data_IF_086249193743
#
_entry.id   IF_086249193743
#
_cell.length_a   1.000
_cell.length_b   1.000
_cell.length_c   1.000
_cell.angle_alpha   90.00
_cell.angle_beta   90.00
_cell.angle_gamma   90.00
#
_symmetry.space_group_name_H-M   'P 1'
#
loop_
_entity.id
_entity.type
_entity.pdbx_description
1 polymer ?
#
# COMPACT_ATOMS: atom_id res chain seq x y z
N UNK A 1 -47.44 7.71 11.05
CA UNK A 1 -46.05 6.96 9.88
C UNK A 1 -45.52 7.61 8.83
N UNK A 2 -44.38 8.32 9.55
CA UNK A 2 -44.05 9.10 8.81
C UNK A 2 -42.72 9.17 7.84
N UNK A 3 -42.59 8.60 6.76
CA UNK A 3 -41.44 8.12 6.17
C UNK A 3 -40.79 9.32 5.44
N UNK A 4 -39.36 9.10 6.55
CA UNK A 4 -38.41 10.14 6.54
C UNK A 4 -37.61 9.79 5.15
N UNK A 5 -37.68 9.88 4.17
CA UNK A 5 -36.91 9.45 3.00
C UNK A 5 -35.28 10.06 3.21
N UNK A 6 -34.30 9.59 3.52
CA UNK A 6 -32.77 9.68 3.44
C UNK A 6 -32.37 10.25 1.76
N UNK A 7 -32.18 11.38 1.54
CA UNK A 7 -31.85 11.30 -0.13
C UNK A 7 -30.35 11.66 0.59
N UNK A 8 -29.22 10.52 -0.06
CA UNK A 8 -28.42 10.58 0.22
C UNK A 8 -27.91 11.64 -1.18
N UNK A 9 -27.30 12.89 -0.97
CA UNK A 9 -26.92 13.97 -1.35
C UNK A 9 -25.55 13.74 -2.13
N UNK A 10 -25.80 13.50 -3.92
CA UNK A 10 -24.67 13.47 -4.49
C UNK A 10 -24.27 15.22 -4.46
N UNK A 11 -23.20 15.53 -3.94
CA UNK A 11 -23.40 16.73 -3.90
C UNK A 11 -22.39 17.55 -5.32
N UNK A 12 -23.67 17.59 -6.32
CA UNK A 12 -23.45 18.16 -7.55
C UNK A 12 -22.66 19.67 -7.68
N UNK A 13 -21.25 19.41 -7.87
CA UNK A 13 -20.70 20.99 -7.87
C UNK A 13 -21.10 21.91 -9.21
N UNK A 14 -21.56 23.69 -8.74
CA UNK A 14 -21.88 24.21 -9.62
C UNK A 14 -20.66 24.69 -10.21
N UNK A 15 -21.24 25.22 -11.67
CA UNK A 15 -19.92 25.95 -12.34
C UNK A 15 -19.28 27.48 -11.64
N UNK A 16 -19.88 27.71 -10.98
CA UNK A 16 -19.99 28.67 -9.69
C UNK A 16 -18.35 28.52 -8.57
N UNK A 17 -18.62 26.97 -8.19
CA UNK A 17 -18.23 26.01 -7.13
C UNK A 17 -16.85 25.18 -7.68
N UNK A 18 -16.54 25.37 -9.32
CA UNK A 18 -15.56 24.04 -9.26
C UNK A 18 -14.35 24.37 -8.78
N UNK A 19 -13.27 25.65 -8.64
CA UNK A 19 -12.02 25.98 -8.19
C UNK A 19 -12.19 25.52 -6.46
N UNK A 20 -13.10 25.65 -5.43
CA UNK A 20 -13.59 25.18 -4.39
C UNK A 20 -13.47 23.92 -4.09
N UNK A 21 -14.59 23.27 -5.29
CA UNK A 21 -14.06 21.80 -5.23
C UNK A 21 -13.00 21.05 -5.49
N UNK A 22 -12.68 21.80 -6.85
CA UNK A 22 -11.50 20.71 -7.22
C UNK A 22 -10.30 21.34 -6.33
N UNK A 23 -10.09 22.15 -5.91
CA UNK A 23 -9.07 22.36 -4.37
C UNK A 23 -9.38 21.16 -3.17
N UNK A 24 -10.86 21.00 -2.80
CA UNK A 24 -11.37 20.02 -1.77
C UNK A 24 -10.48 19.15 -2.47
N UNK A 25 -11.22 18.79 -3.30
CA UNK A 25 -10.41 16.92 -3.50
C UNK A 25 -9.12 16.95 -4.20
N UNK A 26 -8.27 18.02 -4.17
CA UNK A 26 -7.49 18.02 -4.61
C UNK A 26 -6.30 17.68 -2.85
N UNK A 27 -6.97 18.03 -1.58
CA UNK A 27 -6.74 18.24 -0.78
C UNK A 27 -6.89 16.99 0.18
N UNK A 28 -8.06 16.55 -0.34
CA UNK A 28 -8.16 14.87 -0.07
C UNK A 28 -7.74 14.04 -0.44
N UNK A 29 -7.38 13.66 -1.97
CA UNK A 29 -6.69 12.93 -2.18
C UNK A 29 -5.04 13.13 -1.71
N UNK A 30 -4.66 14.24 -1.87
CA UNK A 30 -2.73 14.33 -1.21
C UNK A 30 -2.82 13.75 0.30
N UNK A 31 -3.95 14.26 1.09
CA UNK A 31 -3.97 13.25 2.72
C UNK A 31 -4.16 11.76 2.37
N UNK A 32 -4.84 11.65 1.46
CA UNK A 32 -4.92 9.70 1.42
C UNK A 32 -3.76 9.59 0.43
N UNK A 33 -3.18 9.93 -0.28
CA UNK A 33 -1.68 9.35 -1.04
C UNK A 33 -0.93 9.46 0.42
N UNK A 34 -0.84 10.38 1.19
CA UNK A 34 -0.16 10.79 2.51
C UNK A 34 0.02 9.67 3.05
N UNK A 35 -1.61 9.59 3.18
CA UNK A 35 -1.99 8.38 4.54
C UNK A 35 -0.90 6.95 3.90
N UNK A 36 -1.36 6.89 2.38
CA UNK A 36 -0.83 5.39 2.07
C UNK A 36 1.00 5.18 1.89
N UNK A 37 1.13 6.21 1.99
CA UNK A 37 2.82 6.38 2.51
C UNK A 37 2.92 6.09 3.78
N UNK A 38 2.33 6.37 4.53
CA UNK A 38 2.48 6.40 6.02
C UNK A 38 2.64 4.93 6.36
N UNK A 39 1.16 4.12 5.88
CA UNK A 39 0.60 2.71 5.66
C UNK A 39 2.06 1.73 5.32
N UNK A 40 3.03 1.99 4.36
CA UNK A 40 4.22 1.74 3.79
C UNK A 40 4.84 1.47 4.72
N UNK A 41 5.60 3.05 4.95
CA UNK A 41 6.79 3.70 5.57
C UNK A 41 6.69 4.21 6.72
N UNK A 42 6.18 4.84 7.52
CA UNK A 42 5.59 5.71 8.28
C UNK A 42 6.36 6.76 8.66
N UNK A 43 8.12 6.16 9.17
CA UNK A 43 9.07 6.22 9.58
C UNK A 43 10.01 6.95 8.32
N UNK A 44 10.05 6.51 7.61
CA UNK A 44 10.58 7.60 6.06
C UNK A 44 9.80 8.44 5.89
N UNK A 45 8.76 8.11 5.89
CA UNK A 45 7.76 9.44 5.63
C UNK A 45 7.79 10.87 6.02
N UNK A 46 7.66 10.53 8.06
CA UNK A 46 7.95 11.75 8.56
C UNK A 46 9.42 12.08 8.89
N UNK A 47 10.37 11.68 8.59
CA UNK A 47 11.75 12.08 8.07
C UNK A 47 12.45 12.24 10.00
N UNK A 48 11.47 11.08 10.94
CA UNK A 48 11.40 11.30 12.21
C UNK A 48 13.19 10.61 12.25
N UNK A 49 13.54 10.98 13.68
CA UNK A 49 14.58 9.86 13.92
C UNK A 49 14.55 8.65 14.75
N UNK A 50 13.83 7.98 13.61
CA UNK A 50 12.96 6.66 14.63
C UNK A 50 14.08 5.91 13.41
N UNK A 51 14.33 4.52 13.91
CA UNK A 51 14.80 3.45 13.13
C UNK A 51 14.78 2.43 14.13
N UNK A 52 13.74 1.73 13.12
CA UNK A 52 13.23 0.84 13.88
C UNK A 52 14.45 -0.56 14.21
N UNK A 53 14.27 -1.60 15.69
CA UNK A 53 15.27 -1.96 15.74
C UNK A 53 14.87 -3.21 15.14
N UNK A 54 16.02 -4.03 14.39
CA UNK A 54 16.15 -4.90 13.32
C UNK A 54 16.92 -5.79 13.76
N UNK A 55 16.78 -6.79 14.42
CA UNK A 55 17.77 -7.89 14.73
C UNK A 55 17.95 -8.93 13.67
N UNK A 56 17.23 -8.54 12.59
CA UNK A 56 17.63 -9.57 11.61
C UNK A 56 18.56 -8.89 10.09
N UNK A 57 18.60 -7.34 10.56
CA UNK A 57 19.58 -6.52 9.69
C UNK A 57 20.95 -5.95 10.40
N UNK A 58 21.79 -6.89 10.49
CA UNK A 58 23.46 -6.54 11.33
C UNK A 58 23.88 -5.02 11.07
N UNK A 59 23.76 -4.41 12.61
CA UNK A 59 24.57 -3.42 12.00
C UNK A 59 23.44 -1.97 11.51
N UNK A 60 22.05 -2.53 12.10
CA UNK A 60 21.34 -1.65 12.29
C UNK A 60 20.59 -1.33 13.91
N UNK A 61 20.91 -0.62 14.05
CA UNK A 61 20.74 -0.28 16.14
C UNK A 61 19.57 0.60 16.11
N UNK A 62 18.28 0.49 16.52
CA UNK A 62 17.41 1.12 16.77
C UNK A 62 17.58 2.05 17.32
N UNK A 63 16.68 3.08 16.91
CA UNK A 63 17.03 4.45 17.39
C UNK A 63 15.22 5.13 17.38
N UNK A 64 15.06 6.34 18.65
CA UNK A 64 14.27 6.89 19.08
C UNK A 64 12.58 6.11 19.40
N UNK A 65 12.30 6.86 19.33
CA UNK A 65 10.70 6.40 19.89
C UNK A 65 10.87 6.58 21.36
N UNK A 66 9.84 5.87 22.68
CA UNK A 66 9.60 5.91 23.63
C UNK A 66 10.18 5.61 24.17
N UNK A 67 11.21 4.73 23.95
CA UNK A 67 11.97 3.91 24.57
C UNK A 67 13.76 4.46 24.34
N UNK A 68 13.69 5.18 23.23
CA UNK A 68 15.27 5.54 22.53
C UNK A 68 15.75 4.55 21.48
N UNK A 69 15.17 3.60 21.25
CA UNK A 69 15.79 2.19 20.83
C UNK A 69 15.45 1.73 19.91
N UNK A 70 14.26 2.44 18.82
CA UNK A 70 13.78 1.86 17.74
C UNK A 70 12.28 0.84 18.55
N UNK A 71 12.26 1.29 19.61
CA UNK A 71 10.92 0.28 20.00
C UNK A 71 9.65 1.01 20.30
N UNK A 72 8.37 0.18 20.06
CA UNK A 72 7.48 1.23 20.16
C UNK A 72 7.16 0.32 21.38
N UNK A 73 5.85 0.65 22.10
CA UNK A 73 4.85 0.22 23.44
C UNK A 73 3.90 -0.13 22.80
N UNK A 74 3.67 -1.64 23.63
CA UNK A 74 1.93 -2.28 23.48
C UNK A 74 0.49 -1.43 23.99
N UNK A 75 -0.35 -1.89 23.53
CA UNK A 75 -1.57 -1.07 24.46
C UNK A 75 -1.33 -1.22 26.18
N UNK A 76 -0.43 -2.25 26.85
CA UNK A 76 -0.16 -2.28 28.03
C UNK A 76 1.29 -1.69 28.82
N UNK A 77 1.49 -0.71 27.90
CA UNK A 77 3.07 -0.16 28.14
C UNK A 77 4.23 -0.76 28.20
N UNK A 78 4.28 -1.81 27.73
CA UNK A 78 5.35 -2.91 27.54
C UNK A 78 5.79 -2.96 26.12
N UNK A 79 7.24 -2.89 26.22
CA UNK A 79 8.04 -2.64 24.56
C UNK A 79 7.67 -4.31 24.07
N UNK A 80 7.11 -3.71 22.68
CA UNK A 80 6.66 -4.82 21.71
C UNK A 80 8.23 -5.04 20.84
N UNK A 81 8.74 -6.43 21.12
CA UNK A 81 9.96 -6.75 20.47
C UNK A 81 9.29 -6.38 18.49
N UNK A 82 10.50 -5.96 17.80
CA UNK A 82 11.08 -5.39 16.64
C UNK A 82 11.42 -6.60 15.54
N UNK A 83 11.08 -7.16 14.93
CA UNK A 83 11.65 -7.99 14.28
C UNK A 83 11.91 -7.54 12.99
N UNK A 84 11.74 -6.04 12.15
CA UNK A 84 12.16 -5.37 11.76
C UNK A 84 10.67 -4.74 10.59
N UNK A 85 9.81 -5.76 10.67
CA UNK A 85 9.05 -5.63 10.48
C UNK A 85 7.19 -5.42 10.73
N UNK A 86 7.29 -5.36 12.70
CA UNK A 86 6.25 -5.25 13.03
C UNK A 86 5.59 -4.16 12.96
N UNK A 87 6.21 -3.10 12.31
CA UNK A 87 6.16 -1.19 12.95
C UNK A 87 5.68 -1.00 11.94
N UNK A 88 6.18 -1.54 10.44
CA UNK A 88 4.94 -1.42 9.29
C UNK A 88 3.39 -1.75 9.01
N UNK A 89 2.84 -0.79 8.92
CA UNK A 89 1.59 -1.14 8.98
C UNK A 89 1.04 -2.56 8.06
N UNK A 90 1.51 -2.06 6.47
CA UNK A 90 1.94 -2.88 5.33
C UNK A 90 1.85 -4.66 5.53
N UNK A 91 2.82 -4.68 6.77
CA UNK A 91 3.43 -6.31 6.85
C UNK A 91 2.39 -6.37 8.06
N UNK A 92 2.04 -5.34 9.01
CA UNK A 92 1.17 -6.01 9.99
C UNK A 92 -0.59 -6.41 9.56
N UNK A 93 -1.30 -5.51 8.33
CA UNK A 93 -2.44 -5.66 7.81
C UNK A 93 -2.55 -5.88 6.63
N UNK A 94 -1.56 -6.43 5.59
CA UNK A 94 -1.09 -6.31 4.29
C UNK A 94 -1.53 -5.19 3.60
N UNK A 95 -1.05 -5.36 2.34
CA UNK A 95 -1.77 -3.99 1.22
C UNK A 95 -3.19 -4.31 1.04
N UNK A 96 -4.01 -5.41 1.39
CA UNK A 96 -5.19 -5.80 0.51
C UNK A 96 -6.08 -5.57 2.33
N UNK A 97 -4.96 -5.22 3.43
CA UNK A 97 -6.00 -5.16 4.64
C UNK A 97 -6.70 -6.34 5.46
N UNK A 98 -6.04 -6.98 4.98
CA UNK A 98 -7.25 -8.47 5.24
C UNK A 98 -6.10 -8.97 6.06
N UNK A 99 -5.18 -8.71 6.65
CA UNK A 99 -3.75 -9.48 7.36
C UNK A 99 -3.67 -11.23 7.09
N UNK A 100 -3.42 -12.12 7.89
CA UNK A 100 -3.88 -13.41 7.75
C UNK A 100 -4.65 -13.84 6.54
N UNK A 101 -5.57 -13.71 6.48
CA UNK A 101 -6.35 -14.06 5.70
C UNK A 101 -6.47 -13.41 3.96
N UNK A 102 -5.17 -12.48 3.84
CA UNK A 102 -4.66 -12.02 2.60
C UNK A 102 -3.76 -12.08 2.01
N UNK A 103 -2.93 -11.41 1.15
CA UNK A 103 -1.75 -11.65 0.74
C UNK A 103 -0.88 -11.84 1.55
N UNK A 104 -0.44 -11.17 2.64
CA UNK A 104 0.96 -11.23 3.26
C UNK A 104 0.43 -12.64 4.35
N UNK A 105 -0.65 -12.93 4.67
CA UNK A 105 -1.07 -13.78 5.26
C UNK A 105 -0.39 -15.23 4.69
N UNK A 106 -0.03 -15.35 3.35
CA UNK A 106 0.13 -16.41 2.61
C UNK A 106 1.99 -16.26 2.44
N UNK A 107 1.91 -15.00 2.02
CA UNK A 107 3.21 -14.90 1.80
C UNK A 107 4.09 -14.93 2.60
N UNK A 108 3.99 -14.64 4.12
CA UNK A 108 4.57 -14.81 5.17
C UNK A 108 3.68 -15.51 6.58
N UNK A 109 3.66 -16.83 6.10
CA UNK A 109 2.96 -18.09 7.06
C UNK A 109 3.52 -17.76 8.37
N UNK A 110 2.70 -17.88 9.14
CA UNK A 110 3.47 -17.98 10.92
C UNK A 110 4.46 -17.17 11.01
N UNK A 111 4.45 -15.54 10.53
CA UNK A 111 5.31 -14.39 11.06
C UNK A 111 3.96 -14.04 11.64
N UNK A 112 5.33 -13.58 13.34
CA UNK A 112 4.23 -12.85 14.19
C UNK A 112 3.56 -11.75 14.22
N UNK A 113 4.15 -10.56 13.12
CA UNK A 113 3.59 -9.47 12.62
C UNK A 113 2.81 -9.42 11.58
N UNK A 114 1.99 -10.61 11.14
CA UNK A 114 1.02 -10.31 10.17
C UNK A 114 -0.10 -10.88 11.02
N UNK A 115 -0.90 -9.53 11.32
CA UNK A 115 -1.80 -9.94 12.32
C UNK A 115 -3.55 -10.56 11.60
N UNK A 116 -4.24 -11.25 12.81
CA UNK A 116 -5.22 -11.76 11.91
C UNK A 116 -6.38 -10.72 11.71
N UNK A 117 -6.20 -9.81 11.83
CA UNK A 117 -7.47 -8.48 11.19
C UNK A 117 -7.03 -7.24 11.14
N UNK A 118 -7.60 -6.81 9.96
CA UNK A 118 -7.36 -5.74 9.03
C UNK A 118 -8.64 -5.01 8.98
N UNK A 119 -8.62 -3.89 8.48
CA UNK A 119 -10.13 -3.01 8.39
C UNK A 119 -10.82 -3.75 7.29
N UNK A 120 -10.40 -4.44 6.13
CA UNK A 120 -11.24 -5.62 5.32
C UNK A 120 -11.60 -6.87 5.93
N UNK A 121 -11.27 -7.46 6.73
CA UNK A 121 -11.60 -8.22 8.07
C UNK A 121 -12.91 -8.32 7.93
N UNK A 122 -14.27 -9.45 7.90
CA UNK A 122 -15.22 -9.54 8.29
C UNK A 122 -15.80 -9.04 9.47
N UNK A 123 -15.26 -9.39 10.31
CA UNK A 123 -15.22 -8.76 11.54
C UNK A 123 -15.27 -7.08 12.04
N UNK A 124 -14.59 -6.59 11.14
CA UNK A 124 -14.40 -5.04 10.81
C UNK A 124 -14.92 -4.38 10.43
N UNK A 125 -15.97 -4.75 9.24
CA UNK A 125 -16.03 -4.39 8.15
C UNK A 125 -17.04 -3.26 8.52
N UNK A 126 -17.73 -3.10 9.31
CA UNK A 126 -18.64 -2.36 10.12
C UNK A 126 -17.08 -1.14 11.31
N UNK A 127 -16.38 -1.27 11.57
CA UNK A 127 -15.62 -0.30 12.01
C UNK A 127 -15.41 1.30 11.92
N UNK A 128 -15.73 1.81 12.38
CA UNK A 128 -15.63 3.33 12.45
C UNK A 128 -14.17 3.95 11.88
N UNK A 129 -14.27 5.03 11.57
CA UNK A 129 -12.94 6.13 11.74
C UNK A 129 -12.89 6.01 12.86
N UNK A 130 -13.46 6.46 13.81
CA UNK A 130 -13.33 7.00 15.21
C UNK A 130 -12.11 5.58 15.86
N UNK A 131 -12.94 4.29 15.89
CA UNK A 131 -12.38 2.53 16.00
C UNK A 131 -11.27 2.59 15.69
N UNK A 132 -10.60 2.95 14.38
CA UNK A 132 -9.25 2.47 13.82
C UNK A 132 -8.33 3.79 14.69
N UNK A 133 -8.59 4.81 14.36
CA UNK A 133 -7.81 6.25 15.06
C UNK A 133 -7.53 5.85 16.05
N UNK A 134 -8.16 5.52 17.26
CA UNK A 134 -8.31 5.03 18.69
C UNK A 134 -6.86 3.94 18.88
N UNK A 135 -7.48 2.96 18.17
CA UNK A 135 -6.75 1.49 17.60
C UNK A 135 -4.88 1.77 17.80
N UNK A 136 -5.03 2.83 16.38
CA UNK A 136 -4.10 3.03 16.12
C UNK A 136 -3.31 3.96 17.37
N UNK A 137 -3.78 5.19 17.98
CA UNK A 137 -3.32 5.86 18.82
C UNK A 137 -2.87 5.72 20.16
N UNK A 138 -3.44 4.77 20.60
CA UNK A 138 -3.37 3.99 22.14
C UNK A 138 -3.10 2.59 21.82
N UNK A 139 -2.50 2.00 21.25
CA UNK A 139 -2.21 0.41 20.47
C UNK A 139 -3.63 -0.03 20.64
N UNK A 140 -4.04 -1.58 19.83
CA UNK A 140 -5.17 -2.72 20.51
C UNK A 140 -4.37 -4.02 20.96
N UNK A 141 -4.44 -4.23 22.35
CA UNK A 141 -3.36 -5.46 22.69
C UNK A 141 -4.45 -6.43 21.88
N UNK A 142 -6.45 -6.78 22.13
CA UNK A 142 -6.69 -7.80 21.09
C UNK A 142 -6.53 -8.12 19.79
N UNK A 143 -5.66 -7.23 18.67
CA UNK A 143 -5.47 -7.03 17.54
C UNK A 143 -4.02 -6.93 17.48
N UNK A 144 -2.63 -7.13 18.63
CA UNK A 144 -1.75 -6.30 18.42
C UNK A 144 -1.08 -5.65 17.91
N UNK A 145 -1.66 -4.40 17.79
CA UNK A 145 -1.45 -3.31 17.22
C UNK A 145 -0.47 -2.34 18.31
N UNK A 146 0.72 -2.08 17.57
CA UNK A 146 1.13 -1.17 18.76
C UNK A 146 0.80 0.24 18.99
N UNK A 147 1.25 1.33 19.89
CA UNK A 147 1.09 2.56 20.34
C UNK A 147 1.31 3.49 19.31
N UNK A 148 1.01 3.79 18.10
CA UNK A 148 1.52 5.01 17.16
C UNK A 148 1.94 6.28 17.63
N UNK A 149 0.74 6.54 18.47
CA UNK A 149 0.35 7.64 19.13
C UNK A 149 1.51 8.49 19.36
N UNK A 150 2.29 7.57 20.34
CA UNK A 150 3.98 7.62 20.62
C UNK A 150 4.71 8.12 19.65
N UNK A 151 4.66 8.20 18.82
CA UNK A 151 5.68 8.60 17.54
C UNK A 151 5.34 9.41 15.98
N UNK A 152 3.43 9.14 15.99
CA UNK A 152 2.75 9.76 14.73
C UNK A 152 1.53 11.02 15.75
N UNK A 153 1.96 11.91 15.44
CA UNK A 153 0.69 13.20 15.69
C UNK A 153 -0.28 12.90 14.54
N UNK A 154 -1.46 13.71 15.66
CA UNK A 154 -2.75 13.03 15.71
C UNK A 154 -3.27 12.54 13.95
N UNK A 155 -2.76 14.20 13.27
CA UNK A 155 -3.19 13.84 11.72
C UNK A 155 -2.49 13.30 11.13
N UNK A 156 -1.55 13.03 11.28
CA UNK A 156 -0.64 11.38 10.53
C UNK A 156 -1.50 10.44 10.41
N UNK A 157 -2.02 9.84 11.71
CA UNK A 157 -3.24 8.99 12.43
C UNK A 157 -4.07 9.07 11.26
N UNK A 158 -4.56 10.40 11.68
CA UNK A 158 -6.10 10.62 10.74
C UNK A 158 -5.92 10.62 9.19
N UNK A 159 -4.87 11.06 8.54
CA UNK A 159 -4.52 10.37 7.30
C UNK A 159 -4.47 9.19 6.52
N UNK A 160 -3.52 8.74 7.63
CA UNK A 160 -3.78 7.29 7.57
C UNK A 160 -4.60 5.88 7.86
N UNK A 161 -5.74 6.52 8.64
CA UNK A 161 -6.87 5.90 8.44
C UNK A 161 -7.79 6.51 7.32
N UNK A 162 -7.87 7.44 6.96
CA UNK A 162 -8.88 7.92 5.70
C UNK A 162 -8.30 7.21 4.91
N UNK A 163 -6.64 7.08 4.38
CA UNK A 163 -6.25 5.88 3.64
C UNK A 163 -6.97 4.83 3.62
N UNK A 164 -6.72 3.55 4.96
CA UNK A 164 -7.39 2.55 5.15
C UNK A 164 -8.97 2.35 4.95
N UNK A 165 -9.72 3.40 5.46
CA UNK A 165 -11.34 3.46 5.30
C UNK A 165 -11.54 3.73 3.56
N UNK A 166 -10.77 4.76 2.74
CA UNK A 166 -10.70 5.08 1.22
C UNK A 166 -11.06 3.18 1.05
N UNK A 167 -9.60 2.78 0.60
CA UNK A 167 -9.96 1.28 0.18
C UNK A 167 -10.80 0.26 0.46
N UNK A 168 -10.85 0.49 1.85
CA UNK A 168 -12.30 -0.50 2.52
C UNK A 168 -13.42 -0.09 1.47
N UNK A 169 -13.80 0.86 1.99
CA UNK A 169 -15.11 1.67 1.07
C UNK A 169 -15.46 1.93 -0.23
N UNK A 170 -14.12 1.51 -1.20
CA UNK A 170 -13.98 1.29 -2.94
C UNK A 170 -14.00 2.66 -2.96
N UNK A 171 -13.21 3.74 -2.45
CA UNK A 171 -13.11 5.62 -3.11
C UNK A 171 -11.62 5.23 -3.68
N UNK A 172 -10.65 4.57 -3.22
CA UNK A 172 -9.59 3.93 -4.04
C UNK A 172 -10.10 2.51 -4.25
N UNK A 173 -9.03 2.03 -5.49
CA UNK A 173 -8.89 0.95 -6.01
C UNK A 173 -9.05 -0.13 -4.83
N UNK A 174 -9.82 -1.11 -4.99
CA UNK A 174 -10.15 -2.09 -3.49
C UNK A 174 -9.48 -3.45 -4.46
N UNK A 175 -8.53 -4.12 -3.76
CA UNK A 175 -7.44 -5.19 -3.91
C UNK A 175 -8.16 -6.38 -4.76
N UNK A 176 -9.32 -6.91 -4.45
CA UNK A 176 -9.94 -7.72 -5.12
C UNK A 176 -10.19 -7.49 -6.62
N UNK A 177 -10.31 -5.77 -7.52
CA UNK A 177 -10.18 -5.60 -8.44
C UNK A 177 -8.88 -5.72 -9.66
N UNK A 178 -8.07 -5.67 -8.51
CA UNK A 178 -6.37 -6.14 -9.02
C UNK A 178 -5.80 -7.44 -8.75
N UNK A 179 -6.35 -7.82 -7.82
CA UNK A 179 -5.57 -9.36 -7.83
C UNK A 179 -6.73 -10.50 -7.59
N UNK A 180 -6.45 -11.49 -7.33
CA UNK A 180 -7.04 -12.68 -7.11
C UNK A 180 -6.40 -13.56 -6.10
N UNK A 181 -6.89 -14.11 -4.69
CA UNK A 181 -6.08 -14.74 -4.13
C UNK A 181 -6.16 -16.23 -4.57
N UNK A 182 -5.01 -16.94 -4.71
CA UNK A 182 -4.73 -18.08 -4.54
C UNK A 182 -4.11 -18.56 -4.13
N UNK A 183 -4.32 -20.11 -3.51
CA UNK A 183 -3.10 -20.74 -2.49
C UNK A 183 -2.39 -21.79 -3.40
N UNK A 184 -2.36 -21.51 -4.45
CA UNK A 184 -1.43 -22.06 -5.57
C UNK A 184 -0.58 -21.77 -6.27
N UNK A 185 -0.34 -19.89 -5.98
CA UNK A 185 0.63 -18.85 -6.58
C UNK A 185 1.68 -19.25 -5.97
N UNK A 186 2.56 -18.96 -6.21
CA UNK A 186 4.15 -18.93 -5.40
C UNK A 186 3.60 -17.72 -3.99
N UNK A 187 3.06 -16.58 -4.67
CA UNK A 187 2.80 -15.60 -3.14
C UNK A 187 1.40 -15.54 -2.91
N UNK A 188 0.52 -16.63 -3.51
CA UNK A 188 -0.87 -16.55 -2.57
C UNK A 188 -1.76 -16.01 -3.20
N UNK A 189 -1.22 -14.99 -4.65
CA UNK A 189 -2.34 -14.54 -5.65
C UNK A 189 -1.76 -14.17 -6.83
N UNK A 190 -2.45 -14.05 -8.14
CA UNK A 190 -2.50 -13.72 -8.85
C UNK A 190 -3.45 -12.36 -9.95
N UNK A 191 -2.61 -11.61 -11.10
CA UNK A 191 -3.17 -10.61 -11.46
C UNK A 191 -4.76 -10.94 -11.90
N UNK A 192 -5.58 -10.00 -11.63
CA UNK A 192 -7.22 -10.16 -12.36
C UNK A 192 -6.98 -9.85 -14.01
N UNK A 193 -7.62 -10.41 -14.32
CA UNK A 193 -7.80 -10.02 -15.79
C UNK A 193 -8.24 -9.04 -16.17
N UNK A 194 -8.18 -8.84 -17.61
CA UNK A 194 -8.97 -7.46 -18.44
C UNK A 194 -7.71 -6.28 -18.30
N UNK A 195 -6.77 -6.42 -18.07
CA UNK A 195 -5.43 -5.30 -18.11
C UNK A 195 -5.32 -5.15 -19.50
N UNK A 196 -4.68 -3.97 -20.16
CA UNK A 196 -4.36 -3.61 -21.58
C UNK A 196 -2.57 -3.43 -21.60
N UNK A 197 -1.83 -4.26 -21.50
CA UNK A 197 -0.53 -4.34 -21.91
C UNK A 197 0.30 -2.90 -22.72
N UNK A 198 -0.53 -3.10 -23.57
CA UNK A 198 -0.91 -1.48 -24.69
C UNK A 198 -1.09 -0.43 -24.12
N UNK A 199 -2.21 -0.03 -22.84
CA UNK A 199 -2.45 0.90 -22.50
C UNK A 199 -1.74 1.30 -21.18
N UNK A 200 -1.28 -0.17 -20.66
CA UNK A 200 0.51 0.58 -19.26
C UNK A 200 1.52 0.85 -19.84
N UNK A 201 1.77 0.17 -21.11
CA UNK A 201 3.11 1.00 -21.42
C UNK A 201 2.78 2.63 -21.91
N UNK A 202 2.49 2.36 -22.54
CA UNK A 202 1.92 4.05 -22.61
C UNK A 202 2.03 4.91 -21.49
N UNK A 203 0.98 4.47 -20.49
CA UNK A 203 0.91 5.04 -19.21
C UNK A 203 2.36 4.65 -18.69
N UNK A 204 2.76 3.77 -18.16
CA UNK A 204 4.60 4.13 -18.36
C UNK A 204 5.25 4.75 -18.94
N UNK A 205 5.05 4.92 -20.03
CA UNK A 205 6.24 5.88 -20.73
C UNK A 205 6.21 6.96 -19.96
N UNK A 206 4.65 8.23 -20.37
CA UNK A 206 4.00 8.71 -20.03
C UNK A 206 4.55 9.66 -18.54
N UNK A 207 4.59 8.68 -17.59
CA UNK A 207 4.82 8.65 -16.27
C UNK A 207 5.80 7.91 -15.09
N UNK A 208 6.48 7.41 -15.65
CA UNK A 208 7.55 6.49 -14.66
C UNK A 208 8.96 6.45 -15.77
N UNK A 209 8.73 6.40 -17.10
CA UNK A 209 9.83 6.70 -17.98
C UNK A 209 11.10 7.39 -17.43
N UNK A 210 10.62 8.70 -17.24
CA UNK A 210 11.17 9.97 -16.79
C UNK A 210 12.49 9.33 -15.82
N UNK A 211 12.11 8.80 -14.90
CA UNK A 211 12.46 8.36 -13.39
C UNK A 211 13.23 7.06 -13.37
N UNK A 212 12.28 6.08 -13.87
CA UNK A 212 12.84 4.47 -14.06
C UNK A 212 13.45 4.23 -15.05
N UNK A 213 13.47 5.01 -16.59
CA UNK A 213 14.02 4.60 -17.68
C UNK A 213 13.01 3.37 -18.91
N UNK A 214 13.38 3.81 -20.01
CA UNK A 214 12.51 2.99 -20.85
C UNK A 214 11.98 2.00 -20.69
N UNK A 215 13.38 0.86 -20.32
CA UNK A 215 13.09 -0.59 -20.11
C UNK A 215 13.10 -0.46 -18.06
N UNK A 216 13.12 0.40 -17.59
CA UNK A 216 12.72 0.40 -16.18
C UNK A 216 13.85 -0.46 -15.34
N UNK A 217 14.94 -0.26 -15.99
CA UNK A 217 16.06 -0.48 -15.36
C UNK A 217 17.16 0.67 -14.72
N UNK A 218 16.84 1.97 -14.76
CA UNK A 218 17.64 3.38 -14.43
C UNK A 218 17.60 3.02 -12.91
N UNK A 219 16.29 2.47 -11.97
CA UNK A 219 16.29 2.15 -10.63
C UNK A 219 16.16 0.77 -10.24
N UNK A 220 17.37 0.56 -9.24
CA UNK A 220 17.29 -1.04 -8.94
C UNK A 220 17.10 -0.94 -7.70
N UNK A 221 15.91 -1.92 -7.12
CA UNK A 221 15.88 -2.41 -5.76
C UNK A 221 16.85 -3.86 -5.09
N UNK A 222 16.48 -3.64 -4.01
CA UNK A 222 17.02 -4.93 -3.14
C UNK A 222 18.41 -5.12 -3.37
N UNK A 223 18.52 -4.20 -2.96
CA UNK A 223 20.65 -3.95 -2.96
C UNK A 223 21.52 -3.98 -4.30
N UNK A 224 20.58 -3.40 -5.39
CA UNK A 224 21.09 -3.24 -6.80
C UNK A 224 20.39 -4.99 -7.52
N UNK A 225 19.95 -5.86 -7.03
CA UNK A 225 19.54 -7.12 -7.68
C UNK A 225 17.90 -6.86 -8.62
N UNK A 226 17.13 -6.20 -8.46
CA UNK A 226 15.90 -6.29 -9.02
C UNK A 226 15.83 -4.87 -9.68
N UNK A 227 15.36 -4.67 -11.09
CA UNK A 227 15.32 -3.80 -11.75
C UNK A 227 12.88 -3.43 -11.60
N UNK A 228 12.46 -2.50 -12.14
CA UNK A 228 11.19 -2.20 -11.45
C UNK A 228 10.14 -2.82 -12.29
N UNK A 229 10.60 -3.86 -13.20
CA UNK A 229 9.54 -4.86 -13.98
C UNK A 229 9.87 -6.12 -13.40
N UNK A 230 11.12 -6.58 -12.81
CA UNK A 230 10.99 -7.78 -11.72
C UNK A 230 10.36 -7.42 -10.48
N UNK A 231 10.67 -6.44 -9.55
CA UNK A 231 10.19 -6.21 -9.00
C UNK A 231 8.45 -5.73 -8.77
N UNK A 232 7.65 -5.63 -9.78
CA UNK A 232 6.31 -5.26 -10.12
C UNK A 232 6.10 -6.77 -10.24
N UNK A 233 6.79 -8.02 -11.09
CA UNK A 233 6.68 -9.10 -11.10
C UNK A 233 6.28 -9.76 -9.51
N UNK A 234 7.02 -9.62 -8.79
CA UNK A 234 7.05 -10.30 -7.36
C UNK A 234 6.51 -9.93 -6.92
N UNK A 235 6.51 -8.64 -6.26
CA UNK A 235 5.43 -7.49 -5.70
C UNK A 235 4.91 -6.83 -6.40
N UNK A 236 3.94 -6.90 -7.71
CA UNK A 236 3.18 -6.21 -8.19
C UNK A 236 2.18 -5.60 -7.09
N UNK A 237 1.48 -6.35 -6.14
CA UNK A 237 0.85 -5.53 -5.19
C UNK A 237 0.90 -4.43 -4.66
N UNK A 238 2.36 -4.32 -4.13
CA UNK A 238 2.76 -2.70 -3.23
C UNK A 238 3.29 -1.89 -4.56
N UNK A 239 3.61 -2.33 -5.54
CA UNK A 239 3.85 -1.38 -6.89
C UNK A 239 2.44 -0.43 -7.16
N UNK A 240 1.78 -1.20 -7.38
CA UNK A 240 0.44 -0.67 -7.54
C UNK A 240 -0.20 0.34 -6.42
N UNK A 241 -0.12 0.16 -5.45
CA UNK A 241 0.01 0.77 -4.22
C UNK A 241 0.68 1.76 -3.99
N UNK A 242 2.24 1.50 -4.41
CA UNK A 242 3.14 2.88 -4.27
C UNK A 242 2.66 3.76 -5.51
N UNK A 243 2.52 3.24 -6.48
CA UNK A 243 1.59 4.13 -7.89
C UNK A 243 0.76 4.79 -7.25
N UNK A 244 -0.23 4.87 -6.68
CA UNK A 244 -1.73 5.08 -5.78
C UNK A 244 -1.38 6.14 -4.85
N UNK A 245 0.17 6.42 -4.02
CA UNK A 245 -0.14 6.60 -2.77
C UNK A 245 1.71 7.43 -3.30
N UNK A 246 2.85 7.23 -4.01
CA UNK A 246 4.05 7.52 -4.22
C UNK A 246 4.92 7.11 -3.17
N UNK A 247 5.83 6.50 -3.07
CA UNK A 247 7.22 6.11 -2.02
C UNK A 247 7.47 6.62 -0.91
N UNK A 248 7.24 6.26 0.37
CA UNK A 248 7.64 7.15 1.58
C UNK A 248 9.15 7.71 0.88
N UNK A 249 9.75 9.18 1.84
CA UNK A 249 10.74 9.76 2.19
C UNK A 249 11.47 9.50 0.41
N UNK A 250 10.96 9.61 -0.61
CA UNK A 250 11.18 10.23 -1.71
C UNK A 250 10.65 11.29 -2.55
N UNK A 251 10.96 11.58 -4.05
CA UNK A 251 10.78 12.40 -4.88
C UNK A 251 9.41 11.76 -5.76
N UNK A 252 9.18 10.13 -5.32
CA UNK A 252 7.91 9.65 -6.42
C UNK A 252 6.77 10.20 -5.21
N UNK A 253 6.04 10.97 -5.88
CA UNK A 253 4.60 10.91 -5.59
C UNK A 253 3.54 10.19 -6.54
N UNK A 254 2.22 10.30 -5.85
CA UNK A 254 1.09 9.85 -6.46
C UNK A 254 1.16 9.87 -8.06
N UNK A 255 1.31 8.78 -8.73
CA UNK A 255 1.49 8.95 -10.66
C UNK A 255 -0.15 9.02 -10.98
N UNK A 256 -1.07 8.36 -10.11
CA UNK A 256 -2.44 7.96 -10.51
C UNK A 256 -3.16 9.58 -10.71
N UNK A 257 -3.76 10.64 -11.37
CA UNK A 257 -4.42 11.46 -11.65
C UNK A 257 -5.59 11.71 -10.37
N UNK A 258 -5.41 12.95 -9.94
CA UNK A 258 -6.63 13.10 -9.08
C UNK A 258 -8.26 13.56 -9.65
N UNK A 259 -8.35 13.37 -11.11
CA UNK A 259 -9.35 13.18 -11.85
C UNK A 259 -9.74 12.30 -11.97
N UNK A 260 -9.56 10.87 -11.40
CA UNK A 260 -9.92 9.68 -11.81
C UNK A 260 -10.67 9.25 -10.75
N UNK A 261 -11.67 8.31 -11.00
CA UNK A 261 -12.43 7.61 -10.42
C UNK A 261 -11.75 6.16 -9.70
N UNK A 262 -12.00 5.54 -8.79
CA UNK A 262 -11.76 4.21 -8.07
C UNK A 262 -11.41 3.22 -9.18
N UNK A 263 -12.74 3.50 -10.13
CA UNK A 263 -12.44 2.34 -10.98
C UNK A 263 -11.67 2.38 -12.37
N UNK A 264 -11.49 4.19 -12.48
CA UNK A 264 -10.67 3.83 -13.85
C UNK A 264 -9.20 4.41 -13.34
N UNK A 265 -8.83 4.35 -11.79
CA UNK A 265 -7.79 4.14 -11.49
C UNK A 265 -7.14 2.74 -11.29
N UNK A 266 -8.24 1.89 -10.46
CA UNK A 266 -8.00 0.68 -11.05
C UNK A 266 -7.92 -0.10 -12.00
N UNK A 267 -8.18 0.43 -13.24
CA UNK A 267 -7.81 -0.12 -14.67
C UNK A 267 -6.71 0.38 -15.19
N UNK A 268 -6.64 1.93 -14.87
CA UNK A 268 -4.68 2.03 -15.08
C UNK A 268 -3.80 1.53 -14.47
N UNK A 269 -3.63 0.82 -12.86
CA UNK A 269 -3.14 0.14 -12.61
C UNK A 269 -3.20 -1.44 -12.86
N UNK A 270 -4.06 -1.71 -13.33
CA UNK A 270 -4.33 -3.25 -13.64
C UNK A 270 -3.60 -3.14 -15.07
N UNK A 271 -3.70 -2.40 -16.08
CA UNK A 271 -2.85 -1.92 -17.28
C UNK A 271 -1.53 -1.41 -17.43
N UNK A 272 -0.97 -0.99 -16.17
CA UNK A 272 0.32 -0.86 -16.11
C UNK A 272 0.92 -1.92 -15.70
N UNK A 273 0.36 -2.87 -14.33
CA UNK A 273 1.21 -4.34 -14.26
C UNK A 273 0.80 -5.14 -15.10
N UNK A 274 -0.06 -5.59 -16.21
CA UNK A 274 0.08 -6.23 -16.86
C UNK A 274 1.27 -6.02 -17.97
N UNK A 275 1.02 -4.83 -18.21
CA UNK A 275 2.47 -3.81 -19.30
C UNK A 275 3.85 -4.36 -18.14
N UNK A 276 3.89 -4.45 -17.04
CA UNK A 276 5.28 -4.48 -16.29
C UNK A 276 5.58 -6.49 -16.44
N UNK A 277 4.85 -7.09 -16.80
CA UNK A 277 4.56 -8.48 -17.00
C UNK A 277 5.69 -9.03 -18.36
N UNK A 278 5.71 -7.78 -18.68
CA UNK A 278 6.28 -8.00 -20.18
C UNK A 278 8.02 -8.00 -20.10
N UNK A 279 8.67 -9.49 -19.73
CA UNK A 279 10.23 -9.37 -19.22
C UNK A 279 10.83 -8.82 -20.77
N UNK A 280 10.52 -8.82 -22.11
CA UNK A 280 11.14 -8.67 -22.91
C UNK A 280 11.52 -6.81 -23.17
N UNK A 281 10.45 -6.08 -23.04
CA UNK A 281 10.34 -4.78 -22.55
C UNK A 281 10.44 -3.84 -21.68
N UNK A 282 10.43 -5.11 -19.70
CA UNK A 282 10.95 -4.39 -18.94
C UNK A 282 12.02 -5.78 -18.31
N UNK A 283 12.90 -5.82 -18.30
CA UNK A 283 14.10 -6.77 -18.15
C UNK A 283 14.12 -6.58 -17.08
N UNK A 284 15.28 -7.61 -16.06
CA UNK A 284 15.80 -7.63 -15.06
C UNK A 284 16.40 -6.23 -14.27
N UNK A 285 17.23 -6.28 -15.00
CA UNK A 285 18.57 -5.44 -14.78
C UNK A 285 19.63 -6.17 -14.48
N UNK A 286 20.60 -6.32 -13.98
CA UNK A 286 22.22 -7.29 -13.93
C UNK A 286 21.96 -8.17 -13.02
N UNK A 287 20.71 -8.18 -12.03
CA UNK A 287 20.75 -9.49 -11.61
C UNK A 287 19.62 -10.28 -12.22
N UNK A 288 20.14 -11.44 -10.99
CA UNK A 288 19.23 -12.83 -11.89
C UNK A 288 17.51 -12.86 -11.45
N UNK A 289 17.28 -12.83 -12.33
CA UNK A 289 15.32 -12.63 -11.95
C UNK A 289 15.51 -13.92 -11.28
N UNK A 290 15.28 -14.06 -10.06
CA UNK A 290 14.65 -15.49 -9.35
C UNK A 290 13.60 -16.22 -10.35
N UNK A 291 14.19 -17.32 -10.80
CA UNK A 291 13.39 -17.80 -11.50
C UNK A 291 11.79 -17.90 -11.09
N UNK A 292 10.94 -16.96 -12.48
CA UNK A 292 9.90 -16.59 -12.44
C UNK A 292 9.82 -17.85 -13.35
N UNK A 293 9.25 -18.96 -12.86
CA UNK A 293 9.24 -20.34 -13.72
C UNK A 293 8.79 -20.22 -14.78
N UNK A 294 8.76 -20.79 -16.26
CA UNK A 294 7.38 -20.39 -17.11
C UNK A 294 6.17 -20.46 -16.76
N UNK A 295 5.29 -19.89 -16.82
CA UNK A 295 3.83 -20.01 -16.48
C UNK A 295 3.86 -19.20 -15.44
N UNK A 296 4.12 -18.38 -14.41
CA UNK A 296 4.34 -17.91 -13.22
C UNK A 296 2.74 -17.20 -13.37
N UNK A 297 2.27 -17.60 -12.22
CA UNK A 297 0.59 -17.16 -12.21
C UNK A 297 0.40 -16.08 -11.78
N UNK A 298 1.25 -15.25 -11.36
CA UNK A 298 0.96 -13.86 -10.74
C UNK A 298 0.80 -13.41 -12.17
N UNK A 299 1.24 -12.99 -13.32
CA UNK A 299 1.47 -12.46 -14.27
C UNK A 299 0.11 -13.25 -15.26
N UNK A 300 0.20 -13.98 -15.29
CA UNK A 300 -1.17 -15.14 -16.24
C UNK A 300 -0.60 -14.85 -17.52
N UNK A 301 -1.59 -14.40 -18.55
CA UNK A 301 -1.70 -14.58 -20.02
C UNK A 301 -0.70 -13.13 -19.95
N UNK A 302 -0.58 -12.27 -19.43
CA UNK A 302 0.26 -10.76 -19.50
C UNK A 302 1.74 -11.40 -19.47
N UNK A 303 2.20 -12.34 -19.01
CA UNK A 303 3.59 -12.87 -18.64
C UNK A 303 4.53 -13.04 -20.17
N UNK A 304 5.05 -12.20 -21.12
CA UNK A 304 6.21 -12.32 -22.08
C UNK A 304 7.24 -12.37 -21.97
#
# INVERSE_FOLDING_TARGET
MSLVLLISGVIACSPTHDLFCAAEQADDFERRAFGGRLFDMWYDEIEESFIPDDPDTPGVDGQGGPHGNGTLNGADGEPIENTGHNYRLKNLFGWDMRGDAGIYGREHQAKPWVLQTGPLSPQHAGATRGFWVAALTNGNRGLGIPVYGDVLLPDEIGALVDFMLAVRDGQLPHPDDLYALSGEAPKGFILAPGGDAERGHRFYAAQCAECHGEDATKIIFDNGEQSLGQHARHYGYAIAMIALSGEPGSEMGAELSLNLTATEQTSALLDLLAALCDRERYPRGAGTDPEVPDGDPRCREYLR
#
